data_IF_665424092275
#
_entry.id   IF_665424092275
#
_cell.length_a   1.000
_cell.length_b   1.000
_cell.length_c   1.000
_cell.angle_alpha   90.00
_cell.angle_beta   90.00
_cell.angle_gamma   90.00
#
_symmetry.space_group_name_H-M   'P 1'
#
loop_
_entity.id
_entity.type
_entity.pdbx_description
1 polymer ?
#
# COMPACT_ATOMS: atom_id res chain seq x y z
N UNK A 1 -61.46 -9.53 -11.54
CA UNK A 1 -60.54 -10.93 -12.35
C UNK A 1 -59.36 -10.17 -12.22
N UNK A 2 -58.21 -9.74 -11.82
CA UNK A 2 -57.21 -10.74 -10.97
C UNK A 2 -56.19 -11.36 -12.22
N UNK A 3 -55.05 -10.12 -12.58
CA UNK A 3 -53.63 -10.55 -12.30
C UNK A 3 -53.00 -9.64 -12.82
N UNK A 4 -52.33 -9.66 -11.87
CA UNK A 4 -50.94 -10.32 -10.99
C UNK A 4 -49.80 -10.29 -12.35
N UNK A 5 -49.02 -9.72 -12.67
CA UNK A 5 -47.83 -9.75 -11.37
C UNK A 5 -46.55 -10.11 -12.26
N UNK A 6 -45.76 -9.20 -12.71
CA UNK A 6 -43.99 -9.77 -12.87
C UNK A 6 -43.28 -8.51 -12.71
N UNK A 7 -43.06 -8.02 -11.60
CA UNK A 7 -41.66 -7.21 -11.45
C UNK A 7 -40.51 -8.42 -11.61
N UNK A 8 -39.27 -8.35 -11.68
CA UNK A 8 -38.15 -9.18 -11.49
C UNK A 8 -37.12 -9.26 -13.15
N UNK A 9 -36.57 -8.27 -13.32
CA UNK A 9 -35.37 -8.73 -14.33
C UNK A 9 -34.05 -8.55 -13.41
N UNK A 10 -33.08 -9.84 -13.22
CA UNK A 10 -32.58 -9.83 -12.53
C UNK A 10 -31.06 -8.60 -12.45
N UNK A 11 -30.85 -7.97 -10.93
CA UNK A 11 -29.20 -7.80 -10.69
C UNK A 11 -28.43 -9.14 -10.98
N UNK A 12 -27.69 -8.98 -12.26
CA UNK A 12 -26.34 -9.80 -12.28
C UNK A 12 -25.12 -9.51 -12.82
N UNK A 13 -24.62 -8.25 -12.95
CA UNK A 13 -23.27 -8.11 -13.15
C UNK A 13 -22.76 -7.55 -12.19
N UNK A 14 -22.63 -8.23 -10.82
CA UNK A 14 -21.91 -7.86 -9.86
C UNK A 14 -20.57 -9.16 -10.44
N UNK A 15 -20.16 -9.24 -10.95
CA UNK A 15 -19.45 -10.71 -11.83
C UNK A 15 -17.63 -9.91 -11.95
N UNK A 16 -16.94 -10.40 -10.75
CA UNK A 16 -15.80 -10.37 -10.59
C UNK A 16 -14.92 -9.30 -10.69
N UNK A 17 -14.92 -8.18 -9.72
CA UNK A 17 -14.06 -7.16 -8.79
C UNK A 17 -13.40 -8.33 -7.86
N UNK A 18 -12.48 -9.86 -8.41
CA UNK A 18 -11.73 -9.85 -7.34
C UNK A 18 -10.41 -9.38 -6.84
N UNK A 19 -10.47 -8.35 -5.62
CA UNK A 19 -9.24 -7.32 -5.59
C UNK A 19 -8.20 -8.73 -5.54
N UNK A 20 -7.08 -8.65 -6.24
CA UNK A 20 -5.73 -9.19 -6.08
C UNK A 20 -5.39 -9.07 -4.71
N UNK A 21 -5.82 -9.64 -4.12
CA UNK A 21 -4.89 -10.02 -2.48
C UNK A 21 -3.81 -11.14 -3.13
N UNK A 22 -2.74 -10.28 -3.98
CA UNK A 22 -1.90 -10.28 -3.54
C UNK A 22 -0.85 -10.92 -2.24
N UNK A 23 -1.12 -12.36 -1.84
CA UNK A 23 -1.23 -12.50 -0.46
C UNK A 23 0.37 -13.12 -0.21
N UNK A 24 1.32 -12.04 -0.98
CA UNK A 24 2.49 -12.42 -0.38
C UNK A 24 2.57 -11.83 1.06
N UNK A 25 3.39 -12.99 1.36
CA UNK A 25 4.54 -12.43 2.74
C UNK A 25 4.53 -11.21 2.88
N UNK A 26 3.69 -10.65 3.77
CA UNK A 26 4.39 -9.03 4.28
C UNK A 26 5.45 -8.96 4.95
N UNK A 27 6.63 -8.25 4.78
CA UNK A 27 7.84 -8.49 5.79
C UNK A 27 7.49 -6.68 6.29
N UNK A 28 8.22 -6.92 7.02
CA UNK A 28 8.72 -5.54 7.85
C UNK A 28 10.04 -4.99 8.33
N UNK A 29 10.41 -3.78 7.99
CA UNK A 29 11.34 -2.99 8.06
C UNK A 29 11.67 -1.60 8.77
N UNK A 30 12.60 -1.58 9.13
CA UNK A 30 13.27 -0.21 9.49
C UNK A 30 13.75 0.77 8.61
N UNK A 31 13.21 1.72 8.16
CA UNK A 31 14.19 2.89 7.21
C UNK A 31 14.32 3.69 7.78
N UNK A 32 15.52 4.55 7.07
CA UNK A 32 15.94 5.87 7.51
C UNK A 32 16.09 7.03 6.46
N UNK A 33 15.19 7.73 6.75
CA UNK A 33 15.12 9.10 5.85
C UNK A 33 16.96 9.48 5.30
N UNK A 34 16.45 10.64 4.35
CA UNK A 34 17.73 10.94 4.48
C UNK A 34 17.60 12.95 4.73
N UNK A 35 18.85 13.17 4.66
CA UNK A 35 18.91 15.01 5.14
C UNK A 35 18.67 15.68 3.89
N UNK A 36 18.11 14.73 2.34
CA UNK A 36 18.28 15.80 1.29
C UNK A 36 16.57 16.48 1.48
N UNK A 37 16.04 17.60 0.47
CA UNK A 37 14.87 17.92 0.83
C UNK A 37 14.21 18.14 -0.84
N UNK A 38 13.01 17.75 -1.24
CA UNK A 38 12.59 16.47 -0.58
C UNK A 38 13.28 15.55 -0.59
N UNK A 39 13.11 14.70 0.99
CA UNK A 39 13.93 13.49 1.15
C UNK A 39 13.19 12.19 0.26
N UNK A 40 14.05 12.01 -0.58
CA UNK A 40 13.88 10.57 -1.77
C UNK A 40 13.12 9.39 -1.01
N UNK A 41 13.26 9.25 0.21
CA UNK A 41 13.08 7.99 1.17
C UNK A 41 11.45 8.21 1.50
N UNK A 42 11.15 9.54 2.08
CA UNK A 42 9.53 9.93 2.13
C UNK A 42 8.82 9.85 1.24
N UNK A 43 9.44 10.30 -0.33
CA UNK A 43 8.83 10.52 -1.40
C UNK A 43 8.45 9.06 -1.77
N UNK A 44 9.55 8.08 -2.02
CA UNK A 44 8.99 6.48 -2.56
C UNK A 44 8.12 6.15 -1.59
N UNK A 45 8.03 6.04 -0.17
CA UNK A 45 7.59 5.48 0.72
C UNK A 45 6.07 6.24 0.82
N UNK A 46 5.69 7.15 0.50
CA UNK A 46 4.21 7.80 0.02
C UNK A 46 3.94 7.35 -1.56
N UNK A 47 4.68 7.24 -2.00
CA UNK A 47 4.32 6.73 -3.67
C UNK A 47 3.90 5.04 -3.26
N UNK A 48 4.65 4.36 -2.69
CA UNK A 48 3.97 3.11 -2.71
C UNK A 48 3.22 2.60 -2.03
N UNK A 49 2.66 3.35 -0.72
CA UNK A 49 1.68 3.55 0.36
C UNK A 49 -0.02 4.03 -0.92
N UNK A 50 0.18 5.25 -1.29
CA UNK A 50 -0.59 5.17 -2.03
C UNK A 50 -1.22 4.17 -3.04
N UNK A 51 -0.64 3.35 -3.44
CA UNK A 51 -0.13 2.27 -4.34
C UNK A 51 -0.87 0.96 -3.97
N UNK A 52 -0.80 0.72 -2.63
CA UNK A 52 -1.63 -0.18 -1.40
C UNK A 52 0.13 -0.91 -1.51
N UNK A 53 0.71 -0.61 -1.93
CA UNK A 53 2.18 -1.68 -2.00
C UNK A 53 2.73 -2.00 -0.19
N UNK A 54 2.93 -0.99 0.04
CA UNK A 54 3.52 -1.26 1.23
C UNK A 54 2.22 0.07 2.57
N UNK A 55 2.65 -0.06 3.82
CA UNK A 55 1.91 0.62 4.52
C UNK A 55 2.83 1.26 5.61
N UNK A 56 3.08 2.56 6.41
CA UNK A 56 3.37 3.17 7.44
C UNK A 56 2.86 2.73 8.36
N UNK A 57 3.77 1.98 9.73
CA UNK A 57 3.27 1.57 10.68
C UNK A 57 3.38 2.76 11.58
N UNK A 58 4.35 3.40 11.85
CA UNK A 58 5.03 4.33 12.57
C UNK A 58 6.31 5.22 12.01
N UNK A 59 5.79 6.50 12.14
CA UNK A 59 7.42 7.29 12.04
C UNK A 59 8.13 7.89 13.36
N UNK A 60 9.01 7.63 13.55
CA UNK A 60 10.03 8.12 14.92
C UNK A 60 10.76 9.66 14.10
N UNK A 61 10.31 10.74 15.31
CA UNK A 61 10.64 12.00 14.91
C UNK A 61 12.15 11.85 15.16
N UNK A 62 12.83 11.35 14.61
CA UNK A 62 14.56 11.65 14.55
C UNK A 62 15.09 12.35 13.54
N UNK A 63 16.25 12.94 13.41
CA UNK A 63 17.07 13.54 12.02
C UNK A 63 18.36 12.83 11.91
N UNK A 64 18.23 11.83 10.81
CA UNK A 64 16.57 11.77 9.42
C UNK A 64 15.49 11.14 10.27
N UNK A 65 14.46 11.16 9.54
CA UNK A 65 13.05 10.19 10.33
C UNK A 65 13.54 8.79 10.25
N UNK A 66 13.05 8.11 10.75
CA UNK A 66 13.00 6.93 11.11
C UNK A 66 11.47 6.50 10.73
N UNK A 67 11.34 5.52 9.71
CA UNK A 67 10.11 5.05 9.43
C UNK A 67 9.95 3.32 9.62
N UNK A 68 8.78 2.84 10.73
CA UNK A 68 8.77 1.09 10.43
C UNK A 68 7.50 1.09 9.27
N UNK A 69 7.85 0.05 8.48
CA UNK A 69 7.30 -0.36 7.01
C UNK A 69 6.45 -1.34 7.42
N UNK A 70 6.06 -1.84 6.45
CA UNK A 70 4.94 -3.31 6.34
C UNK A 70 4.67 -3.32 4.97
N UNK A 71 4.98 -4.58 4.10
CA UNK A 71 4.43 -4.40 2.42
C UNK A 71 5.38 -5.25 1.72
N UNK A 72 4.78 -5.50 0.37
CA UNK A 72 5.70 -6.50 0.32
C UNK A 72 7.02 -6.65 -0.13
N UNK A 73 7.70 -7.86 0.43
CA UNK A 73 9.31 -7.74 0.00
C UNK A 73 10.02 -6.44 -1.33
N UNK A 74 9.68 -6.58 -2.40
CA UNK A 74 9.82 -5.82 -3.66
C UNK A 74 10.09 -4.31 -3.48
N UNK A 75 8.91 -4.08 -2.51
CA UNK A 75 8.05 -2.21 -2.52
C UNK A 75 9.57 -1.97 -1.10
N UNK A 76 9.42 -3.01 -0.43
CA UNK A 76 10.57 -2.70 0.97
C UNK A 76 11.99 -2.46 0.27
N UNK A 77 12.39 -3.54 -0.37
CA UNK A 77 13.68 -3.22 -1.00
C UNK A 77 13.94 -1.76 -2.12
N UNK A 78 12.85 -1.59 -2.72
CA UNK A 78 13.44 -0.19 -3.24
C UNK A 78 13.26 1.09 -2.31
N UNK A 79 12.42 0.86 -1.30
CA UNK A 79 12.80 1.95 -0.33
C UNK A 79 14.08 2.09 0.60
N UNK A 80 14.78 0.69 0.35
CA UNK A 80 15.99 0.56 1.34
C UNK A 80 16.92 0.94 0.76
N UNK A 81 16.93 0.63 -0.87
CA UNK A 81 18.09 0.87 -2.18
C UNK A 81 18.03 2.38 -2.18
N UNK A 82 17.29 3.44 -1.13
CA UNK A 82 16.82 5.08 -1.23
C UNK A 82 17.74 5.36 -0.01
N UNK A 83 17.47 4.52 1.16
CA UNK A 83 17.89 4.63 2.24
C UNK A 83 19.60 4.59 2.15
N UNK A 84 20.19 5.52 2.60
CA UNK A 84 21.53 5.49 2.60
C UNK A 84 22.67 4.27 2.60
N UNK A 85 22.63 3.67 2.03
CA UNK A 85 23.60 2.07 2.72
C UNK A 85 24.94 2.97 3.35
N UNK A 86 24.81 2.40 4.57
CA UNK A 86 26.06 2.43 5.28
C UNK A 86 27.27 2.63 4.58
#
# INVERSE_FOLDING_TARGET
MKTLSLLVFCLATLGACTPPTDTAATVRATVHGTTAQPDPVETKIRSLERAGQLNVLSVRESFPPQFELEGAAPAIAEVQALSGTK
#
